data_IF_063635734408
#
_entry.id   IF_063635734408
#
_cell.length_a   1.000
_cell.length_b   1.000
_cell.length_c   1.000
_cell.angle_alpha   90.00
_cell.angle_beta   90.00
_cell.angle_gamma   90.00
#
_symmetry.space_group_name_H-M   'P 1'
#
loop_
_entity.id
_entity.type
_entity.pdbx_description
1 polymer ?
#
# COMPACT_ATOMS: atom_id res chain seq x y z
N UNK A 1 8.82 41.57 -11.68
CA UNK A 1 7.86 40.70 -12.00
C UNK A 1 8.88 39.39 -12.31
N UNK A 2 9.84 39.95 -13.10
CA UNK A 2 11.01 38.58 -13.76
C UNK A 2 11.67 38.42 -12.53
N UNK A 3 12.17 39.03 -11.58
CA UNK A 3 13.30 38.85 -10.48
C UNK A 3 12.47 37.87 -9.26
N UNK A 4 11.07 37.80 -9.19
CA UNK A 4 9.73 37.00 -8.56
C UNK A 4 10.07 35.89 -9.27
N UNK A 5 10.19 35.65 -10.43
CA UNK A 5 9.67 34.51 -11.06
C UNK A 5 11.11 33.55 -11.03
N UNK A 6 12.12 34.58 -11.00
CA UNK A 6 13.36 33.47 -10.62
C UNK A 6 14.22 32.84 -9.61
N UNK A 7 13.77 33.83 -8.62
CA UNK A 7 13.61 33.13 -7.24
C UNK A 7 12.87 32.28 -6.88
N UNK A 8 11.52 31.84 -7.55
CA UNK A 8 10.41 31.10 -6.98
C UNK A 8 11.29 29.94 -7.89
N UNK A 9 11.55 29.97 -9.21
CA UNK A 9 12.44 28.84 -10.02
C UNK A 9 13.26 27.89 -8.49
N UNK A 10 14.02 28.76 -8.53
CA UNK A 10 15.12 28.50 -8.05
C UNK A 10 14.84 27.73 -6.24
N UNK A 11 13.63 28.33 -5.51
CA UNK A 11 13.83 28.02 -4.51
C UNK A 11 13.01 26.37 -4.82
N UNK A 12 12.25 26.33 -5.81
CA UNK A 12 11.34 25.16 -6.21
C UNK A 12 12.78 23.98 -6.96
N UNK A 13 13.28 24.48 -7.33
CA UNK A 13 14.44 23.60 -7.57
C UNK A 13 15.01 23.25 -6.73
N UNK A 14 16.25 24.04 -5.89
CA UNK A 14 16.46 23.44 -4.86
C UNK A 14 15.64 22.64 -3.70
N UNK A 15 14.80 22.81 -3.34
CA UNK A 15 13.74 21.82 -2.76
C UNK A 15 13.28 20.34 -3.21
N UNK A 16 13.24 20.53 -4.53
CA UNK A 16 12.93 19.65 -5.02
C UNK A 16 13.96 18.60 -5.55
N UNK A 17 15.50 19.29 -5.72
CA UNK A 17 16.35 18.09 -5.99
C UNK A 17 16.55 17.69 -4.94
N UNK A 18 16.30 18.34 -3.60
CA UNK A 18 16.78 18.12 -2.24
C UNK A 18 15.45 16.73 -1.91
N UNK A 19 14.11 16.64 -2.23
CA UNK A 19 13.44 15.94 -2.04
C UNK A 19 14.04 14.40 -2.88
N UNK A 20 13.72 14.75 -4.06
CA UNK A 20 14.18 13.74 -4.68
C UNK A 20 15.38 12.85 -4.14
N UNK A 21 16.60 13.99 -4.27
CA UNK A 21 17.54 13.00 -3.86
C UNK A 21 17.63 11.96 -2.66
N UNK A 22 17.06 12.52 -1.65
CA UNK A 22 16.68 12.11 -0.39
C UNK A 22 15.40 10.76 -0.24
N UNK A 23 14.75 11.22 -1.10
CA UNK A 23 14.11 10.14 -2.08
C UNK A 23 14.81 8.68 -2.63
N UNK A 24 15.56 9.01 -3.52
CA UNK A 24 16.24 8.26 -4.00
C UNK A 24 17.46 7.58 -2.99
N UNK A 25 17.77 8.13 -2.21
CA UNK A 25 18.59 7.47 -0.87
C UNK A 25 18.11 6.57 0.20
N UNK A 26 17.03 7.14 0.29
CA UNK A 26 16.24 6.32 1.14
C UNK A 26 15.67 5.01 0.58
N UNK A 27 15.40 5.15 -0.76
CA UNK A 27 14.78 3.48 -1.59
C UNK A 27 15.86 3.31 -1.40
N UNK A 28 17.05 3.35 -2.07
CA UNK A 28 18.20 2.35 -2.06
C UNK A 28 18.58 1.64 -0.29
N UNK A 29 18.49 2.59 0.45
CA UNK A 29 18.18 1.44 2.21
C UNK A 29 17.43 0.71 2.43
N UNK A 30 16.06 1.21 1.77
CA UNK A 30 14.89 0.44 2.08
C UNK A 30 15.14 -0.75 1.22
N UNK A 31 15.41 -0.98 0.17
CA UNK A 31 15.70 -2.24 -0.79
C UNK A 31 16.86 -3.06 -0.16
N UNK A 32 18.71 -1.96 0.34
CA UNK A 32 19.09 -2.89 0.98
C UNK A 32 18.97 -3.54 2.16
N UNK A 33 17.39 -3.18 3.08
CA UNK A 33 17.34 -3.52 3.89
C UNK A 33 16.40 -4.75 3.77
N UNK A 34 15.64 -4.56 2.75
CA UNK A 34 14.30 -5.68 2.22
C UNK A 34 14.86 -6.62 1.75
N UNK A 35 16.13 -6.87 0.89
CA UNK A 35 17.07 -7.51 0.48
C UNK A 35 18.02 -8.46 1.48
N UNK A 36 18.44 -8.20 2.40
CA UNK A 36 19.00 -8.42 3.82
C UNK A 36 17.79 -9.21 4.59
N UNK A 37 16.50 -9.11 4.79
CA UNK A 37 15.78 -9.63 5.53
C UNK A 37 15.39 -10.76 4.34
N UNK A 38 15.31 -10.84 3.50
CA UNK A 38 14.69 -12.16 2.03
C UNK A 38 15.89 -12.71 2.23
N UNK A 39 17.35 -12.42 2.50
CA UNK A 39 18.33 -13.26 2.59
C UNK A 39 18.23 -14.60 3.60
N UNK A 40 17.77 -13.92 4.73
CA UNK A 40 17.24 -14.63 5.78
C UNK A 40 16.52 -15.87 5.58
N UNK A 41 15.49 -15.55 4.45
CA UNK A 41 14.39 -16.85 4.06
C UNK A 41 14.35 -17.50 2.86
N UNK A 42 15.65 -17.32 2.89
CA UNK A 42 16.19 -18.68 1.55
C UNK A 42 16.26 -20.29 1.92
N UNK A 43 15.34 -20.98 1.03
CA UNK A 43 15.15 -21.74 0.82
C UNK A 43 15.65 -23.18 -0.50
N UNK A 44 15.62 -24.28 -0.86
CA UNK A 44 16.22 -24.88 -1.99
C UNK A 44 15.56 -24.20 -2.79
N UNK A 45 14.73 -24.05 -2.82
CA UNK A 45 14.20 -23.35 -4.22
C UNK A 45 13.63 -21.93 -4.50
N UNK A 46 13.99 -21.14 -3.66
CA UNK A 46 14.22 -19.69 -3.48
C UNK A 46 15.97 -19.17 -2.92
N UNK A 47 16.77 -18.97 -4.27
CA UNK A 47 18.03 -18.63 -4.08
C UNK A 47 18.17 -17.17 -3.88
N UNK A 48 19.74 -16.68 -3.46
CA UNK A 48 19.98 -15.21 -3.48
C UNK A 48 19.57 -14.35 -4.92
N UNK A 49 19.62 -15.06 -5.85
CA UNK A 49 19.05 -14.62 -7.07
C UNK A 49 17.85 -14.14 -7.00
N UNK A 50 16.82 -15.19 -6.86
CA UNK A 50 15.46 -14.90 -6.87
C UNK A 50 14.89 -13.75 -5.70
N UNK A 51 15.41 -14.01 -4.93
CA UNK A 51 15.13 -12.70 -3.51
C UNK A 51 15.61 -11.19 -4.49
N UNK A 52 16.79 -11.47 -4.56
CA UNK A 52 16.87 -9.76 -5.77
C UNK A 52 16.53 -9.43 -6.66
N UNK A 53 15.71 -10.14 -7.57
CA UNK A 53 14.48 -10.09 -8.33
C UNK A 53 13.45 -9.46 -8.15
N UNK A 54 12.74 -10.58 -6.82
CA UNK A 54 11.48 -10.00 -5.79
C UNK A 54 11.84 -8.90 -5.67
N UNK A 55 12.64 -8.41 -4.45
CA UNK A 55 13.23 -6.81 -4.16
C UNK A 55 13.50 -5.81 -5.07
N UNK A 56 14.02 -6.06 -6.87
CA UNK A 56 13.91 -5.63 -7.60
C UNK A 56 12.67 -5.17 -7.99
N UNK A 57 11.68 -6.37 -8.30
CA UNK A 57 10.25 -5.64 -8.34
C UNK A 57 9.68 -5.26 -7.39
N UNK A 58 9.76 -5.61 -6.37
CA UNK A 58 8.75 -4.85 -5.23
C UNK A 58 9.26 -3.38 -4.80
N UNK A 59 10.54 -2.97 -5.31
CA UNK A 59 10.99 -1.71 -5.48
C UNK A 59 9.83 -0.17 -5.47
N UNK A 60 9.18 -0.36 -6.90
CA UNK A 60 7.95 0.91 -6.96
C UNK A 60 7.50 0.91 -5.53
N UNK A 61 6.64 -0.22 -5.01
CA UNK A 61 6.22 -0.26 -3.52
C UNK A 61 6.39 0.25 -2.19
N UNK A 62 7.97 0.10 -2.25
CA UNK A 62 9.01 0.97 -1.44
C UNK A 62 9.28 2.15 -1.65
N UNK A 63 9.44 2.37 -2.53
CA UNK A 63 9.63 3.89 -3.29
C UNK A 63 7.89 4.82 -2.72
N UNK A 64 7.15 4.16 -3.16
CA UNK A 64 5.78 4.79 -2.76
C UNK A 64 5.71 4.91 -1.17
N UNK A 65 6.06 4.00 -0.18
CA UNK A 65 5.95 4.02 1.23
C UNK A 65 6.73 5.06 1.56
N UNK A 66 8.03 5.47 1.28
CA UNK A 66 9.03 6.01 1.86
C UNK A 66 8.55 7.88 1.32
N UNK A 67 7.81 7.94 -0.12
CA UNK A 67 7.55 9.26 -0.54
C UNK A 67 7.59 10.65 1.09
N UNK A 68 6.40 10.46 1.39
CA UNK A 68 6.03 11.01 2.39
C UNK A 68 7.03 11.73 3.80
N UNK A 69 7.93 10.67 4.17
CA UNK A 69 9.08 10.97 4.68
C UNK A 69 10.46 11.57 3.83
N UNK A 70 10.78 11.18 3.16
CA UNK A 70 11.06 11.84 2.10
C UNK A 70 11.04 13.16 1.31
N UNK A 71 9.94 13.48 1.61
CA UNK A 71 9.42 14.78 1.12
C UNK A 71 9.71 15.56 2.48
N UNK A 72 9.41 15.22 3.73
CA UNK A 72 9.74 15.86 5.08
C UNK A 72 11.35 15.93 5.18
N UNK A 73 11.97 15.62 5.10
CA UNK A 73 13.08 15.24 4.93
C UNK A 73 14.02 16.19 4.24
N UNK A 74 13.46 15.51 2.94
CA UNK A 74 14.07 16.40 1.33
C UNK A 74 13.87 18.00 1.59
N UNK A 75 12.21 18.46 2.57
CA UNK A 75 12.12 19.71 2.37
C UNK A 75 13.26 20.34 3.61
N UNK A 76 13.21 19.99 4.49
CA UNK A 76 14.22 20.47 5.78
C UNK A 76 15.96 20.38 4.78
N UNK A 77 16.25 19.65 3.88
CA UNK A 77 17.47 19.85 3.93
C UNK A 77 17.47 21.13 2.64
N UNK A 78 16.45 21.06 1.65
CA UNK A 78 16.17 22.03 0.30
C UNK A 78 16.21 23.45 1.54
N UNK A 79 15.33 23.48 2.21
CA UNK A 79 15.25 24.90 2.72
C UNK A 79 16.30 25.18 3.94
N UNK A 80 16.76 23.82 4.23
CA UNK A 80 17.68 24.66 5.66
C UNK A 80 18.93 24.68 4.82
N UNK A 81 19.69 24.33 4.00
CA UNK A 81 20.57 24.84 2.79
C UNK A 81 20.45 26.49 2.42
N UNK A 82 19.16 26.86 2.21
CA UNK A 82 18.97 28.00 1.92
C UNK A 82 18.88 29.23 3.15
N UNK A 83 18.73 28.44 4.29
CA UNK A 83 18.56 29.42 5.56
C UNK A 83 20.00 29.38 6.05
N UNK A 84 21.02 28.04 5.83
CA UNK A 84 22.57 28.37 6.32
C UNK A 84 23.10 29.28 5.38
N UNK A 85 22.72 29.32 4.32
CA UNK A 85 23.30 30.32 3.26
C UNK A 85 22.43 32.14 3.35
N UNK A 86 22.29 32.12 4.42
CA UNK A 86 21.44 33.72 4.49
C UNK A 86 20.19 33.80 3.52
N UNK A 87 20.02 33.00 2.37
CA UNK A 87 19.45 33.29 1.17
C UNK A 87 17.83 33.32 1.97
N UNK A 88 17.46 32.73 2.85
CA UNK A 88 15.66 33.20 3.25
C UNK A 88 16.18 34.60 3.86
N UNK A 89 16.77 34.49 4.59
CA UNK A 89 16.68 35.93 5.69
C UNK A 89 17.03 37.27 4.09
N UNK A 90 17.47 36.82 3.19
CA UNK A 90 17.72 38.27 2.30
C UNK A 90 15.98 37.78 2.02
N UNK A 91 15.83 36.94 1.07
CA UNK A 91 14.42 36.47 0.66
C UNK A 91 13.31 37.57 1.33
N UNK A 92 12.99 37.33 2.83
CA UNK A 92 12.16 38.08 3.57
C UNK A 92 12.34 39.34 3.88
N UNK A 93 13.73 39.64 4.04
CA UNK A 93 14.27 41.19 4.22
C UNK A 93 13.74 41.66 2.67
N UNK A 94 13.69 41.29 1.30
CA UNK A 94 13.40 41.55 0.18
C UNK A 94 11.27 41.77 -0.22
N UNK A 95 11.09 41.89 1.09
CA UNK A 95 9.47 41.70 0.96
C UNK A 95 8.71 40.45 0.66
N UNK A 96 9.59 38.92 0.47
CA UNK A 96 8.92 37.85 0.48
C UNK A 96 8.14 37.60 1.51
N UNK A 97 6.63 37.22 1.16
CA UNK A 97 5.96 36.50 2.57
C UNK A 97 6.39 35.52 2.61
N UNK A 98 6.52 34.69 3.71
CA UNK A 98 6.67 33.34 4.17
C UNK A 98 6.02 32.41 3.53
N UNK A 99 4.58 32.68 3.54
CA UNK A 99 3.33 31.75 2.92
C UNK A 99 3.66 31.48 1.42
N UNK A 100 4.09 32.30 0.99
CA UNK A 100 4.78 32.56 -0.69
C UNK A 100 6.21 31.70 -0.69
N UNK A 101 7.19 31.56 -0.01
CA UNK A 101 7.83 30.83 -0.12
C UNK A 101 7.55 29.20 0.19
N UNK A 102 6.63 29.10 1.52
CA UNK A 102 5.82 27.62 1.67
C UNK A 102 5.34 27.17 -0.01
N UNK A 103 4.26 27.82 -0.42
CA UNK A 103 3.85 27.91 -1.63
C UNK A 103 4.67 27.16 -2.95
N UNK A 104 5.98 27.57 -2.67
CA UNK A 104 7.17 27.35 -3.80
C UNK A 104 7.44 26.29 -3.30
N UNK A 105 7.94 25.86 -2.09
CA UNK A 105 8.39 24.35 -1.79
C UNK A 105 7.01 23.39 -1.85
N UNK A 106 5.54 23.87 -1.96
CA UNK A 106 4.30 22.79 -2.40
C UNK A 106 4.45 22.23 -3.77
N UNK A 107 4.93 23.39 -4.37
CA UNK A 107 4.74 23.17 -6.11
C UNK A 107 6.39 21.94 -6.16
N UNK A 108 7.13 21.90 -5.57
CA UNK A 108 8.29 20.70 -5.26
C UNK A 108 7.49 19.34 -4.96
N UNK A 109 6.92 19.54 -3.42
CA UNK A 109 6.28 18.79 -3.03
C UNK A 109 4.86 18.15 -4.53
N UNK A 110 3.87 19.18 -5.01
CA UNK A 110 2.95 18.58 -6.64
C UNK A 110 4.04 17.54 -6.73
N UNK A 111 5.25 17.54 -7.48
CA UNK A 111 6.10 16.73 -7.85
C UNK A 111 5.98 15.15 -7.49
N UNK A 112 6.22 14.98 -6.48
CA UNK A 112 6.33 13.84 -5.37
C UNK A 112 4.62 12.91 -5.41
N UNK A 113 3.63 13.80 -5.33
CA UNK A 113 2.53 14.00 -5.12
C UNK A 113 2.11 13.11 -6.86
N UNK A 114 2.32 13.61 -7.74
CA UNK A 114 1.89 13.06 -9.08
C UNK A 114 2.67 11.57 -9.22
N UNK A 115 3.67 11.80 -8.53
CA UNK A 115 4.64 10.37 -8.82
C UNK A 115 4.07 9.16 -7.69
N UNK A 116 4.20 9.88 -6.82
CA UNK A 116 2.95 8.66 -5.85
C UNK A 116 1.95 7.99 -6.45
N UNK A 117 0.63 8.91 -6.57
CA UNK A 117 -0.30 8.77 -7.44
C UNK A 117 -0.24 7.63 -8.96
N UNK A 118 0.90 7.83 -9.76
CA UNK A 118 1.66 7.66 -10.67
C UNK A 118 1.79 5.85 -10.38
N UNK A 119 2.71 5.86 -9.66
CA UNK A 119 3.40 4.65 -8.57
C UNK A 119 2.13 3.72 -8.14
N UNK A 120 1.12 4.33 -7.40
CA UNK A 120 0.03 3.70 -6.59
C UNK A 120 -1.06 3.36 -8.08
N UNK A 121 -1.25 4.02 -8.95
CA UNK A 121 -2.40 3.92 -9.85
C UNK A 121 -1.80 2.35 -10.83
N UNK A 122 -0.71 2.51 -11.24
CA UNK A 122 -0.39 1.73 -12.11
C UNK A 122 0.95 1.03 -12.55
N UNK A 123 1.97 1.73 -11.61
CA UNK A 123 3.06 1.16 -11.79
C UNK A 123 2.99 -0.45 -10.67
N UNK A 124 3.05 -0.09 -9.36
CA UNK A 124 2.66 -0.97 -8.16
C UNK A 124 1.98 -2.53 -8.51
N UNK A 125 0.57 -2.12 -8.79
CA UNK A 125 -0.21 -3.30 -9.96
C UNK A 125 0.12 -4.25 -10.03
N UNK A 126 1.57 -3.62 -11.34
CA UNK A 126 1.97 -4.31 -12.24
C UNK A 126 3.08 -4.94 -11.70
N UNK A 127 4.32 -4.56 -10.79
CA UNK A 127 5.33 -4.85 -10.56
C UNK A 127 5.02 -5.90 -9.40
N UNK A 128 4.28 -5.83 -8.66
CA UNK A 128 4.12 -6.82 -7.11
C UNK A 128 3.13 -7.72 -7.84
N UNK A 129 2.49 -7.80 -8.76
CA UNK A 129 2.30 -9.41 -9.51
C UNK A 129 3.28 -9.82 -10.33
N UNK A 130 4.78 -9.24 -10.63
CA UNK A 130 5.80 -9.99 -10.66
C UNK A 130 6.54 -10.49 -9.34
N UNK A 131 6.62 -9.59 -9.00
CA UNK A 131 7.31 -10.15 -7.32
C UNK A 131 6.51 -11.19 -7.01
N UNK A 132 5.56 -11.22 -6.67
CA UNK A 132 4.72 -12.48 -6.25
C UNK A 132 4.82 -13.76 -7.12
N UNK A 133 4.93 -13.50 -8.52
CA UNK A 133 5.19 -14.73 -9.36
C UNK A 133 6.91 -15.49 -9.18
N UNK A 134 8.00 -14.33 -9.02
CA UNK A 134 8.71 -15.18 -8.04
C UNK A 134 8.84 -15.84 -7.00
N UNK A 135 8.16 -15.14 -6.23
CA UNK A 135 8.28 -16.00 -4.90
C UNK A 135 6.99 -17.65 -4.78
N UNK A 136 5.87 -17.37 -5.83
CA UNK A 136 5.13 -18.11 -6.18
C UNK A 136 5.81 -19.68 -6.46
N UNK A 137 7.19 -19.57 -7.30
CA UNK A 137 7.20 -20.74 -7.66
C UNK A 137 7.68 -21.61 -6.47
N UNK A 138 7.83 -21.13 -5.40
CA UNK A 138 7.91 -22.28 -3.76
C UNK A 138 6.99 -23.04 -3.88
N UNK A 139 8.08 -24.28 -3.79
CA UNK A 139 7.54 -25.73 -4.11
C UNK A 139 6.14 -25.85 -3.00
N UNK A 140 4.68 -26.25 -3.51
CA UNK A 140 3.69 -26.84 -2.88
C UNK A 140 3.91 -27.56 -1.55
N UNK A 141 5.44 -27.85 -1.29
CA UNK A 141 5.77 -28.62 0.44
C UNK A 141 6.16 -27.27 1.76
N UNK A 142 6.14 -26.03 0.97
CA UNK A 142 6.19 -24.80 2.37
C UNK A 142 4.69 -24.51 2.81
N UNK A 143 3.85 -25.14 2.91
CA UNK A 143 2.52 -24.92 3.36
C UNK A 143 2.71 -24.17 5.11
N UNK A 144 3.42 -23.26 5.69
CA UNK A 144 3.32 -22.87 6.55
C UNK A 144 2.27 -21.14 6.51
N UNK A 145 2.66 -20.69 5.49
CA UNK A 145 1.07 -19.17 5.57
C UNK A 145 0.38 -19.33 4.42
N UNK A 146 -0.49 -19.98 4.58
CA UNK A 146 -1.80 -19.91 4.36
C UNK A 146 -2.62 -18.67 3.35
N UNK A 147 -1.75 -18.61 2.70
CA UNK A 147 -2.28 -17.24 1.71
C UNK A 147 -3.32 -17.27 0.31
N UNK A 148 -4.76 -18.20 1.44
CA UNK A 148 -5.86 -18.69 0.55
C UNK A 148 -7.35 -18.35 0.66
N UNK A 149 -7.45 -17.89 -0.31
CA UNK A 149 -8.81 -17.41 0.13
C UNK A 149 -10.18 -17.46 0.73
N UNK A 150 -10.73 -17.54 1.44
CA UNK A 150 -12.25 -17.76 1.91
C UNK A 150 -13.02 -16.81 1.17
N UNK A 151 -14.09 -17.71 0.53
CA UNK A 151 -15.40 -16.95 0.14
C UNK A 151 -16.74 -17.30 0.58
N UNK A 152 -17.64 -16.94 1.29
CA UNK A 152 -19.13 -17.17 1.72
C UNK A 152 -20.09 -17.31 0.68
N UNK A 153 -20.64 -17.65 -0.06
CA UNK A 153 -21.80 -17.69 -0.98
C UNK A 153 -23.22 -18.74 -0.20
N UNK A 154 -23.90 -17.66 0.61
CA UNK A 154 -24.65 -18.19 1.47
C UNK A 154 -24.58 -19.34 2.67
N UNK A 155 -24.70 -20.58 2.22
CA UNK A 155 -24.10 -21.48 3.30
C UNK A 155 -23.20 -22.57 2.71
N UNK A 156 -22.14 -21.90 1.35
CA UNK A 156 -21.14 -22.89 0.82
C UNK A 156 -20.04 -21.61 1.19
N UNK A 157 -19.05 -22.11 2.18
CA UNK A 157 -17.65 -21.74 1.96
C UNK A 157 -16.56 -21.85 1.17
N UNK A 158 -16.03 -21.56 0.38
CA UNK A 158 -15.19 -21.56 -1.08
C UNK A 158 -13.47 -21.26 -0.46
N UNK A 159 -12.62 -22.12 -0.72
CA UNK A 159 -11.01 -21.75 -0.41
C UNK A 159 -10.67 -21.98 -1.59
N UNK A 160 -9.71 -21.08 -2.31
CA UNK A 160 -9.04 -20.93 -2.98
C UNK A 160 -7.67 -20.40 -3.11
N UNK A 161 -6.61 -21.53 -3.02
CA UNK A 161 -5.18 -21.30 -2.65
C UNK A 161 -4.60 -19.92 -3.58
N UNK A 162 -4.59 -19.98 -4.68
CA UNK A 162 -4.34 -19.39 -6.17
C UNK A 162 -4.95 -19.28 -7.11
N UNK A 163 -5.17 -17.98 -7.86
CA UNK A 163 -6.07 -17.66 -9.07
C UNK A 163 -5.00 -16.60 -9.70
N UNK A 164 -5.12 -17.03 -10.59
CA UNK A 164 -4.45 -15.64 -11.74
C UNK A 164 -5.37 -14.57 -12.74
N UNK A 165 -5.13 -13.94 -13.45
CA UNK A 165 -5.75 -13.47 -14.33
C UNK A 165 -6.23 -13.79 -15.35
N UNK A 166 -5.69 -14.98 -15.86
CA UNK A 166 -6.52 -15.17 -17.19
C UNK A 166 -7.50 -16.63 -15.90
N UNK A 167 -7.96 -16.83 -15.10
CA UNK A 167 -9.25 -17.38 -14.46
C UNK A 167 -8.87 -19.16 -14.19
N UNK A 168 -7.70 -19.26 -14.22
CA UNK A 168 -7.42 -20.41 -13.80
C UNK A 168 -6.86 -19.99 -12.15
N UNK A 169 -7.35 -21.54 -11.69
CA UNK A 169 -7.59 -21.74 -9.87
C UNK A 169 -6.86 -23.26 -10.00
N UNK A 170 -6.24 -23.02 -8.18
CA UNK A 170 -5.45 -24.31 -7.83
C UNK A 170 -5.90 -24.09 -6.70
N UNK A 171 -5.85 -25.78 -6.21
CA UNK A 171 -6.59 -26.17 -5.04
C UNK A 171 -7.55 -25.55 -4.25
N UNK A 172 -8.56 -25.70 -5.18
CA UNK A 172 -9.67 -25.48 -4.47
C UNK A 172 -10.69 -26.06 -3.83
N UNK A 173 -11.03 -25.74 -1.96
CA UNK A 173 -11.99 -26.56 -1.63
C UNK A 173 -13.61 -25.84 -1.44
N UNK A 174 -14.34 -26.80 -1.81
CA UNK A 174 -15.85 -26.33 -1.23
C UNK A 174 -16.15 -26.98 -0.20
N UNK A 175 -16.90 -26.34 0.38
CA UNK A 175 -17.53 -27.17 1.70
C UNK A 175 -19.21 -26.02 1.65
N UNK A 176 -19.93 -26.71 1.77
CA UNK A 176 -21.47 -26.70 1.50
C UNK A 176 -22.31 -26.90 3.04
N UNK A 177 -22.96 -26.83 3.69
CA UNK A 177 -23.61 -26.80 5.09
C UNK A 177 -24.99 -26.47 4.42
N UNK A 178 -25.53 -27.17 5.55
CA UNK A 178 -27.12 -27.57 5.50
C UNK A 178 -27.78 -25.83 6.11
N UNK A 179 -28.98 -25.93 6.43
CA UNK A 179 -29.54 -24.55 7.20
C UNK A 179 -29.47 -24.49 8.56
N UNK A 180 -28.58 -25.62 9.54
CA UNK A 180 -28.44 -26.13 10.84
C UNK A 180 -27.20 -26.09 10.43
N UNK A 181 -25.84 -25.57 9.65
CA UNK A 181 -24.89 -26.14 10.20
C UNK A 181 -24.20 -26.84 10.07
N UNK A 182 -24.85 -27.95 9.26
CA UNK A 182 -24.01 -29.62 9.27
C UNK A 182 -23.34 -29.66 7.78
N UNK A 183 -22.09 -30.09 7.85
CA UNK A 183 -21.43 -30.57 6.77
C UNK A 183 -22.51 -31.06 5.89
N UNK A 184 -22.73 -31.02 4.57
CA UNK A 184 -23.02 -31.75 3.69
C UNK A 184 -22.31 -32.14 2.83
N UNK A 185 -21.85 -31.71 2.43
CA UNK A 185 -20.43 -32.17 0.87
C UNK A 185 -18.92 -31.14 0.87
N UNK A 186 -18.17 -31.31 0.61
CA UNK A 186 -16.86 -31.42 0.86
C UNK A 186 -16.45 -31.99 -0.69
N UNK A 187 -15.88 -30.48 -1.57
CA UNK A 187 -15.07 -31.01 -3.04
C UNK A 187 -13.96 -30.12 -2.56
N UNK A 188 -13.41 -31.37 -3.35
CA UNK A 188 -11.66 -30.97 -3.43
C UNK A 188 -11.11 -30.65 -4.76
N UNK A 189 -10.77 -29.68 -5.08
CA UNK A 189 -10.19 -30.02 -6.47
C UNK A 189 -8.81 -29.39 -7.06
N UNK A 190 -8.07 -30.15 -7.82
CA UNK A 190 -6.46 -29.55 -7.78
C UNK A 190 -6.46 -28.03 -8.76
N UNK A 191 -7.52 -28.17 -9.78
CA UNK A 191 -7.24 -27.03 -10.52
C UNK A 191 -8.93 -26.84 -10.97
N UNK A 192 -9.17 -25.29 -11.10
CA UNK A 192 -10.49 -24.97 -11.44
C UNK A 192 -10.12 -24.29 -13.06
N UNK A 193 -11.12 -24.11 -13.50
CA UNK A 193 -10.88 -23.02 -15.02
C UNK A 193 -12.17 -22.47 -15.37
N UNK A 194 -12.36 -21.25 -15.57
CA UNK A 194 -13.52 -19.97 -16.14
C UNK A 194 -14.10 -20.85 -17.03
N UNK A 195 -15.03 -21.04 -17.64
CA UNK A 195 -15.61 -21.54 -17.98
C UNK A 195 -16.28 -20.58 -19.24
N UNK A 196 -17.46 -19.62 -18.81
CA UNK A 196 -18.90 -18.83 -18.91
C UNK A 196 -19.43 -19.09 -17.84
N UNK A 197 -20.31 -17.69 -17.49
CA UNK A 197 -21.16 -17.19 -16.69
C UNK A 197 -20.98 -17.57 -15.90
N UNK A 198 -19.71 -17.33 -14.50
CA UNK A 198 -20.03 -18.24 -13.64
C UNK A 198 -20.03 -19.46 -13.21
N UNK A 199 -19.66 -20.58 -14.42
CA UNK A 199 -19.60 -21.43 -14.56
C UNK A 199 -17.81 -22.43 -14.13
N UNK A 200 -17.61 -22.46 -13.46
CA UNK A 200 -16.31 -22.99 -13.66
C UNK A 200 -16.06 -24.51 -13.56
N UNK A 201 -15.07 -25.16 -14.30
CA UNK A 201 -14.53 -26.59 -14.67
C UNK A 201 -13.45 -26.70 -13.59
N UNK A 202 -14.02 -27.56 -12.88
CA UNK A 202 -13.06 -28.19 -12.12
C UNK A 202 -12.37 -29.33 -12.44
N UNK A 203 -11.18 -29.98 -12.14
CA UNK A 203 -10.39 -30.87 -12.89
C UNK A 203 -9.86 -31.66 -11.75
N UNK A 204 -9.96 -32.76 -11.86
CA UNK A 204 -9.47 -34.06 -10.50
C UNK A 204 -9.89 -33.60 -8.82
N UNK A 205 -11.59 -33.72 -8.93
CA UNK A 205 -12.53 -33.23 -8.36
C UNK A 205 -12.34 -34.21 -7.28
N UNK A 206 -12.48 -34.60 -6.25
CA UNK A 206 -12.88 -35.20 -5.22
C UNK A 206 -13.91 -34.88 -3.98
N UNK A 207 -14.69 -35.50 -4.64
CA UNK A 207 -16.36 -35.03 -3.74
C UNK A 207 -16.44 -36.02 -2.64
N UNK A 208 -16.91 -35.70 -1.81
CA UNK A 208 -17.48 -36.14 -0.21
C UNK A 208 -18.46 -35.72 0.15
N UNK A 209 -19.40 -36.52 -0.17
CA UNK A 209 -21.55 -36.58 0.70
C UNK A 209 -21.25 -37.12 1.77
N UNK A 210 -21.77 -36.19 2.80
CA UNK A 210 -21.80 -36.96 4.30
C UNK A 210 -23.94 -37.14 4.90
N UNK A 211 -24.44 -38.40 4.20
CA UNK A 211 -25.39 -38.83 4.65
C UNK A 211 -26.16 -38.87 6.31
N UNK A 212 -27.52 -38.17 5.73
CA UNK A 212 -27.70 -38.08 7.45
C UNK A 212 -27.92 -38.93 8.42
N UNK A 213 -27.47 -40.41 7.80
CA UNK A 213 -26.66 -40.99 8.66
C UNK A 213 -25.56 -41.65 9.49
N UNK A 214 -25.06 -40.22 8.74
CA UNK A 214 -23.08 -40.30 9.44
C UNK A 214 -22.31 -40.85 8.14
N UNK A 215 -23.18 -41.75 7.06
CA UNK A 215 -21.91 -42.44 6.25
C UNK A 215 -21.56 -41.36 5.24
N UNK A 216 -20.42 -41.46 4.69
CA UNK A 216 -19.95 -40.58 3.88
C UNK A 216 -19.86 -41.02 2.92
N UNK A 217 -20.42 -40.77 1.36
CA UNK A 217 -19.67 -41.39 -0.12
C UNK A 217 -18.65 -40.04 -0.66
N UNK A 218 -17.91 -40.97 -0.78
CA UNK A 218 -16.34 -40.88 -1.59
C UNK A 218 -16.70 -40.72 -3.11
N UNK A 219 -16.58 -39.77 -4.07
CA UNK A 219 -16.77 -39.95 -5.34
C UNK A 219 -15.65 -39.10 -6.19
N UNK A 220 -14.77 -39.92 -6.95
CA UNK A 220 -13.89 -39.15 -7.84
C UNK A 220 -14.60 -38.04 -9.13
N UNK A 221 -14.02 -37.34 -9.50
CA UNK A 221 -14.35 -36.96 -10.76
C UNK A 221 -13.39 -35.74 -11.51
N UNK A 222 -13.19 -36.78 -12.57
CA UNK A 222 -11.76 -35.98 -13.67
C UNK A 222 -12.35 -34.38 -13.85
N UNK A 223 -13.76 -34.28 -13.98
CA UNK A 223 -14.09 -33.10 -14.35
C UNK A 223 -15.26 -32.55 -14.12
N UNK A 224 -15.52 -31.74 -13.06
CA UNK A 224 -17.07 -31.64 -12.19
C UNK A 224 -17.31 -29.89 -12.84
N UNK A 225 -18.35 -29.67 -12.95
CA UNK A 225 -18.97 -28.52 -13.07
C UNK A 225 -19.63 -27.68 -11.85
N UNK A 226 -19.18 -26.19 -11.69
CA UNK A 226 -19.44 -25.99 -10.77
C UNK A 226 -20.04 -24.53 -10.71
N UNK A 227 -20.76 -23.57 -9.80
CA UNK A 227 -21.60 -22.21 -10.52
C UNK A 227 -20.58 -21.96 -8.96
N UNK A 228 -19.92 -20.51 -9.80
CA UNK A 228 -19.34 -19.52 -8.35
C UNK A 228 -19.79 -18.10 -8.79
N UNK A 229 -20.34 -17.43 -7.90
CA UNK A 229 -20.28 -16.07 -7.81
C UNK A 229 -19.25 -15.29 -8.52
N UNK A 230 -18.17 -16.09 -7.97
CA UNK A 230 -17.00 -15.64 -8.56
C UNK A 230 -16.45 -15.13 -9.79
N UNK A 231 -16.17 -13.55 -10.06
CA UNK A 231 -15.45 -13.77 -11.53
C UNK A 231 -14.05 -13.64 -11.79
N UNK A 232 -13.57 -14.51 -12.72
CA UNK A 232 -12.09 -14.18 -13.05
C UNK A 232 -11.44 -13.30 -12.22
N UNK A 233 -11.91 -11.99 -12.99
CA UNK A 233 -11.56 -10.75 -12.79
C UNK A 233 -11.38 -10.55 -11.26
N UNK A 234 -12.16 -10.61 -10.08
CA UNK A 234 -12.28 -10.45 -8.93
C UNK A 234 -11.79 -11.97 -8.22
N UNK A 235 -11.57 -12.56 -8.93
CA UNK A 235 -10.41 -13.70 -8.15
C UNK A 235 -9.03 -13.29 -7.73
N UNK A 236 -8.44 -12.76 -8.88
CA UNK A 236 -7.33 -12.64 -9.17
C UNK A 236 -6.77 -11.18 -8.17
N UNK A 237 -8.04 -10.47 -7.87
CA UNK A 237 -7.88 -9.39 -6.89
C UNK A 237 -7.72 -9.83 -5.24
N UNK A 238 -7.95 -11.26 -5.15
CA UNK A 238 -8.95 -11.45 -3.68
C UNK A 238 -7.38 -12.46 -3.62
N UNK A 239 -6.75 -12.52 -4.43
CA UNK A 239 -5.03 -13.54 -3.50
C UNK A 239 -3.86 -12.64 -3.66
N UNK A 240 -4.15 -11.15 -4.15
CA UNK A 240 -3.10 -10.00 -3.64
C UNK A 240 -3.81 -9.30 -2.35
N UNK A 241 -2.52 -9.15 -1.59
CA UNK A 241 -2.91 -8.30 -0.65
C UNK A 241 -3.51 -6.90 -0.97
N UNK A 242 -4.54 -6.19 -0.24
CA UNK A 242 -5.48 -5.26 -0.37
C UNK A 242 -3.90 -4.06 -0.68
N UNK A 243 -3.48 -3.85 0.06
CA UNK A 243 -2.26 -2.93 -0.13
C UNK A 243 -1.32 -2.67 -1.52
N UNK A 244 -1.64 -3.95 -2.35
CA UNK A 244 -0.65 -4.04 -3.86
C UNK A 244 -1.74 -3.50 -5.03
N UNK A 245 -3.31 -3.31 -4.22
CA UNK A 245 -4.14 -3.30 -5.30
C UNK A 245 -4.26 -1.38 -5.72
N UNK A 246 -4.47 -1.15 -6.88
CA UNK A 246 -4.52 0.09 -7.57
C UNK A 246 -5.93 0.69 -6.58
N UNK A 247 -5.70 1.88 -6.37
CA UNK A 247 -7.01 2.94 -6.45
C UNK A 247 -8.12 2.32 -7.09
N UNK A 248 -8.32 2.71 -8.09
CA UNK A 248 -9.58 1.92 -8.96
C UNK A 248 -9.66 0.51 -9.04
N UNK A 249 -9.06 -0.29 -9.03
CA UNK A 249 -8.80 -1.93 -8.45
C UNK A 249 -9.68 -1.89 -7.31
N UNK A 250 -9.57 -1.21 -6.01
CA UNK A 250 -9.81 -1.57 -4.31
C UNK A 250 -11.33 -0.86 -4.67
N UNK A 251 -11.51 0.07 -5.65
CA UNK A 251 -12.88 0.54 -5.87
C UNK A 251 -13.81 0.32 -6.79
N UNK A 252 -13.56 -0.83 -7.37
CA UNK A 252 -14.15 -2.04 -8.25
C UNK A 252 -14.67 -2.84 -7.52
N UNK A 253 -13.58 -3.43 -6.66
CA UNK A 253 -13.49 -4.88 -6.01
C UNK A 253 -14.49 -4.50 -4.80
N UNK A 254 -14.70 -3.32 -3.83
CA UNK A 254 -15.30 -2.98 -3.11
C UNK A 254 -16.90 -3.55 -3.48
N UNK A 255 -17.20 -2.02 -4.81
CA UNK A 255 -18.77 -2.08 -5.08
C UNK A 255 -18.79 -3.64 -5.32
N UNK A 256 -18.12 -4.37 -6.12
CA UNK A 256 -18.62 -5.50 -6.44
C UNK A 256 -19.00 -6.62 -5.00
N UNK A 257 -17.96 -6.54 -3.77
CA UNK A 257 -18.42 -7.16 -2.37
C UNK A 257 -19.59 -7.00 -1.81
N UNK A 258 -20.23 -5.21 -2.25
CA UNK A 258 -21.26 -4.80 -1.69
C UNK A 258 -22.51 -5.42 -1.99
N UNK A 259 -22.39 -5.65 -3.49
CA UNK A 259 -23.63 -6.18 -3.89
C UNK A 259 -23.73 -7.71 -3.24
N UNK A 260 -22.83 -8.56 -2.36
CA UNK A 260 -22.72 -9.54 -2.65
C UNK A 260 -22.65 -10.31 -1.19
N UNK A 261 -22.06 -9.13 -0.52
CA UNK A 261 -21.57 -9.34 1.11
C UNK A 261 -21.39 -8.05 1.56
N UNK A 262 -20.36 -8.38 2.73
CA UNK A 262 -19.85 -7.20 3.78
C UNK A 262 -18.43 -7.06 3.15
N UNK A 263 -18.38 -5.91 2.47
CA UNK A 263 -16.82 -5.47 2.38
C UNK A 263 -15.73 -5.68 3.39
N UNK A 264 -14.61 -6.06 2.93
CA UNK A 264 -13.73 -6.31 4.24
C UNK A 264 -13.57 -5.18 4.61
N UNK A 265 -13.00 -4.84 6.15
CA UNK A 265 -12.69 -3.94 6.49
C UNK A 265 -11.50 -3.40 5.69
N UNK A 266 -10.05 -4.51 5.40
CA UNK A 266 -9.15 -4.32 5.22
C UNK A 266 -8.84 -3.69 3.96
N UNK A 267 -9.80 -3.74 3.11
CA UNK A 267 -9.85 -3.35 1.50
C UNK A 267 -10.33 -1.50 1.61
N UNK A 268 -11.22 -1.31 2.70
CA UNK A 268 -11.60 -0.12 2.73
C UNK A 268 -10.44 0.51 3.35
N UNK A 269 -9.75 0.00 4.62
CA UNK A 269 -8.33 0.77 4.83
C UNK A 269 -7.63 1.13 3.89
N UNK A 270 -6.99 0.14 2.95
CA UNK A 270 -5.91 0.14 2.29
C UNK A 270 -6.58 1.30 1.25
N UNK A 271 -7.83 1.34 0.88
CA UNK A 271 -8.08 2.26 -0.07
C UNK A 271 -8.34 3.63 0.07
N UNK A 272 -8.57 3.90 1.92
CA UNK A 272 -8.48 5.39 2.69
C UNK A 272 -7.10 5.85 2.75
N UNK A 273 -6.12 4.91 2.40
CA UNK A 273 -4.28 4.82 3.39
C UNK A 273 -3.96 5.84 1.67
N UNK A 274 -4.61 5.18 0.80
CA UNK A 274 -3.90 5.59 -0.78
C UNK A 274 -4.57 6.50 -1.50
N UNK A 275 -5.40 7.34 -1.01
CA UNK A 275 -6.18 8.31 -1.28
C UNK A 275 -5.62 9.63 -0.26
N UNK A 276 -5.60 9.02 1.33
CA UNK A 276 -4.95 9.83 2.01
C UNK A 276 -3.36 9.90 1.85
N UNK A 277 -2.27 9.49 1.14
CA UNK A 277 -1.00 9.15 0.70
C UNK A 277 -0.70 10.94 0.58
N UNK A 278 -1.24 11.34 -0.51
CA UNK A 278 -1.02 12.86 -0.61
C UNK A 278 -1.43 13.63 0.06
N UNK A 279 -2.21 13.84 0.65
CA UNK A 279 -2.24 14.75 1.91
C UNK A 279 -1.60 14.40 2.97
N UNK A 280 -1.10 13.64 3.53
CA UNK A 280 -0.06 12.80 4.66
C UNK A 280 1.37 13.59 4.09
N UNK A 281 1.59 13.51 2.43
CA UNK A 281 2.79 14.13 2.44
C UNK A 281 2.64 16.20 2.22
N UNK A 282 1.65 16.40 1.75
CA UNK A 282 1.40 17.91 1.91
C UNK A 282 2.01 18.40 3.51
N UNK A 283 0.71 17.57 4.38
CA UNK A 283 1.39 18.13 6.07
C UNK A 283 2.33 17.97 6.29
N UNK A 284 3.08 16.49 5.79
CA UNK A 284 4.86 16.60 6.27
C UNK A 284 5.56 17.82 5.68
N UNK A 285 5.41 18.30 4.76
CA UNK A 285 6.03 19.16 4.16
C UNK A 285 5.67 20.40 4.65
N UNK A 286 4.41 20.97 5.11
CA UNK A 286 3.96 21.57 5.90
C UNK A 286 4.67 22.21 7.57
N UNK A 287 5.32 20.86 7.94
CA UNK A 287 5.66 20.58 9.10
C UNK A 287 7.19 21.01 8.51
N UNK A 288 8.08 20.52 8.19
CA UNK A 288 8.79 20.74 7.67
C UNK A 288 9.37 22.18 7.35
N UNK A 289 8.36 22.88 6.50
CA UNK A 289 8.40 24.25 6.53
C UNK A 289 8.44 25.05 7.88
N UNK A 290 7.65 24.23 8.94
CA UNK A 290 7.27 25.03 10.05
C UNK A 290 8.79 25.44 11.09
N UNK A 291 9.40 23.80 10.90
CA UNK A 291 10.47 23.62 11.59
C UNK A 291 11.82 24.95 11.12
N UNK A 292 11.75 25.11 9.92
CA UNK A 292 13.14 26.05 9.33
C UNK A 292 12.70 27.30 9.46
N UNK A 293 11.13 28.14 9.86
CA UNK A 293 10.90 29.38 9.78
C UNK A 293 10.41 29.43 11.29
N UNK A 294 10.49 28.39 11.96
CA UNK A 294 10.08 28.50 13.50
C UNK A 294 10.93 28.14 14.83
N UNK A 295 10.60 27.06 15.28
CA UNK A 295 11.16 26.86 16.52
C UNK A 295 12.64 25.87 16.12
N UNK A 296 13.05 25.46 15.03
CA UNK A 296 14.54 25.13 14.61
C UNK A 296 15.54 25.91 13.87
N UNK A 297 14.95 27.19 13.57
CA UNK A 297 15.50 28.48 12.84
C UNK A 297 17.13 28.65 13.39
N UNK A 298 17.68 28.33 15.09
CA UNK A 298 18.82 28.85 15.24
C UNK A 298 19.51 27.09 15.32
N UNK A 299 19.17 26.36 15.45
CA UNK A 299 19.69 24.95 15.40
C UNK A 299 20.35 24.40 14.02
N UNK A 300 21.37 23.58 14.10
CA UNK A 300 22.06 22.71 13.20
C UNK A 300 21.84 22.02 12.47
N UNK A 301 22.11 22.02 11.00
CA UNK A 301 21.39 21.10 9.98
C UNK A 301 21.29 19.65 10.68
N UNK A 302 22.14 19.15 11.53
CA UNK A 302 22.20 18.31 11.80
C UNK A 302 21.45 17.93 12.74
N UNK A 303 20.75 18.94 13.38
CA UNK A 303 19.86 18.36 14.53
C UNK A 303 18.10 18.74 13.92
N UNK A 304 17.94 19.51 12.77
CA UNK A 304 16.53 19.45 12.44
C UNK A 304 16.75 17.89 11.60
N UNK A 305 17.58 17.63 11.04
CA UNK A 305 17.92 16.37 10.37
C UNK A 305 16.79 15.47 11.15
N UNK A 306 17.41 15.55 12.40
CA UNK A 306 17.24 14.20 13.85
C UNK A 306 15.65 14.33 13.45
N UNK A 307 15.73 15.74 13.69
CA UNK A 307 13.74 15.62 14.62
C UNK A 307 13.20 15.76 13.46
N UNK A 308 13.74 15.82 12.19
CA UNK A 308 12.53 15.69 11.07
C UNK A 308 11.98 13.93 10.76
N UNK A 309 13.49 13.26 10.68
CA UNK A 309 13.56 11.64 10.81
C UNK A 309 12.36 11.47 11.90
N UNK A 310 12.86 11.72 13.48
CA UNK A 310 11.73 11.33 14.49
C UNK A 310 10.87 11.78 14.15
N UNK A 311 10.32 12.93 13.68
CA UNK A 311 8.82 13.05 13.24
C UNK A 311 8.02 12.51 12.29
N UNK A 312 8.85 11.93 11.22
CA UNK A 312 8.60 11.19 9.94
C UNK A 312 8.19 9.84 10.19
N UNK A 313 9.26 9.19 11.03
CA UNK A 313 8.88 8.18 11.58
C UNK A 313 7.80 7.51 12.45
N UNK A 314 7.54 8.76 13.92
CA UNK A 314 6.64 8.84 14.81
C UNK A 314 5.47 8.96 14.05
N UNK A 315 5.12 9.57 12.91
CA UNK A 315 3.98 9.88 12.55
C UNK A 315 3.83 8.56 11.24
N UNK A 316 4.51 8.00 10.45
CA UNK A 316 4.47 6.81 9.93
C UNK A 316 3.90 5.61 10.51
N UNK A 317 4.55 5.00 11.88
CA UNK A 317 4.32 4.16 13.13
C UNK A 317 2.45 4.16 13.84
N UNK A 318 2.39 5.89 13.83
CA UNK A 318 1.09 5.95 14.67
C UNK A 318 0.14 5.79 13.15
N UNK A 319 0.35 6.17 11.64
CA UNK A 319 -0.47 5.81 11.07
C UNK A 319 -1.16 4.68 10.63
N UNK A 320 0.11 3.65 10.70
CA UNK A 320 0.27 2.32 10.59
C UNK A 320 -0.58 1.78 11.83
N UNK A 321 -0.12 2.34 13.09
CA UNK A 321 -0.87 1.53 14.17
C UNK A 321 -2.12 1.86 14.42
N UNK A 322 -2.72 3.23 13.98
CA UNK A 322 -4.33 3.77 14.05
C UNK A 322 -4.75 3.03 12.91
N UNK A 323 -4.06 2.74 11.69
CA UNK A 323 -4.96 1.80 10.77
C UNK A 323 -5.31 1.26 10.62
N UNK A 324 -4.43 0.08 11.58
CA UNK A 324 -4.56 -1.71 11.89
C UNK A 324 -5.72 -1.53 13.31
N UNK A 325 -5.40 -0.77 14.02
CA UNK A 325 -6.66 -0.35 15.17
C UNK A 325 -8.02 -0.51 14.63
N UNK A 326 -7.79 0.38 13.72
CA UNK A 326 -9.65 0.72 12.85
C UNK A 326 -10.51 -0.69 12.40
N UNK A 327 -9.51 -1.52 12.36
CA UNK A 327 -10.44 -2.59 11.87
C UNK A 327 -10.59 -3.17 13.15
N UNK A 328 -10.39 -3.31 14.35
CA UNK A 328 -10.98 -3.70 15.28
C UNK A 328 -12.19 -2.60 15.60
N UNK A 329 -11.62 -0.77 16.24
CA UNK A 329 -12.87 -0.39 16.77
C UNK A 329 -13.54 0.56 16.10
N UNK A 330 -13.47 0.41 14.74
CA UNK A 330 -14.05 1.36 14.17
C UNK A 330 -15.12 0.44 12.93
N UNK A 331 -16.10 1.14 12.58
CA UNK A 331 -17.47 1.37 11.64
C UNK A 331 -16.09 1.54 10.34
N UNK A 332 -16.14 2.27 10.25
CA UNK A 332 -15.12 2.93 9.00
C UNK A 332 -13.95 3.37 9.43
N UNK A 333 -12.83 2.93 8.67
CA UNK A 333 -10.92 3.02 8.81
C UNK A 333 -10.84 4.72 8.17
N UNK A 334 -11.75 5.13 7.99
CA UNK A 334 -11.94 6.61 6.82
C UNK A 334 -10.89 7.11 8.17
N UNK A 335 -11.47 7.59 9.02
CA UNK A 335 -11.27 8.33 10.34
C UNK A 335 -9.95 8.04 10.89
N UNK A 336 -9.39 7.27 11.44
CA UNK A 336 -8.50 6.52 11.90
C UNK A 336 -7.47 7.06 10.96
N UNK A 337 -7.40 7.10 9.62
CA UNK A 337 -6.03 7.20 8.65
C UNK A 337 -6.27 9.09 8.63
N UNK A 338 -7.57 9.63 8.23
CA UNK A 338 -7.34 11.00 8.35
C UNK A 338 -6.83 12.20 9.59
N UNK A 339 -7.60 11.09 10.75
CA UNK A 339 -7.10 12.04 12.02
C UNK A 339 -5.84 12.68 12.03
N UNK A 340 -5.00 11.31 12.10
CA UNK A 340 -3.58 11.92 12.52
C UNK A 340 -2.74 12.69 11.53
N UNK A 341 -3.17 12.55 9.96
CA UNK A 341 -3.13 13.48 9.13
C UNK A 341 -2.65 15.12 9.26
N UNK A 342 -4.97 15.45 9.47
CA UNK A 342 -5.13 17.02 10.06
C UNK A 342 -4.64 17.36 11.07
N UNK A 343 -4.31 16.36 11.74
CA UNK A 343 -3.52 16.92 12.92
C UNK A 343 -1.88 17.04 12.82
N UNK A 344 -1.31 16.87 11.75
CA UNK A 344 -0.13 17.26 11.37
C UNK A 344 -0.19 18.65 10.62
N UNK A 345 -0.94 18.50 9.85
CA UNK A 345 -1.45 19.51 8.82
C UNK A 345 -1.81 20.86 10.30
N UNK A 346 -2.80 20.62 10.59
CA UNK A 346 -2.76 22.15 11.76
C UNK A 346 -1.25 21.76 12.98
N UNK A 347 -1.01 21.56 12.92
CA UNK A 347 0.13 21.62 13.55
C UNK A 347 1.84 22.30 13.19
N UNK A 348 1.59 21.99 11.64
CA UNK A 348 2.51 22.62 10.80
C UNK A 348 1.95 24.10 10.32
N UNK A 349 0.41 24.14 10.25
CA UNK A 349 -0.52 25.41 9.73
C UNK A 349 0.11 26.43 11.13
N UNK A 350 -0.15 25.62 12.29
CA UNK A 350 -0.24 26.88 13.62
C UNK A 350 1.21 27.37 13.86
N UNK A 351 2.36 26.14 13.92
CA UNK A 351 3.58 26.74 13.87
C UNK A 351 4.03 27.89 12.92
N UNK A 352 3.45 27.84 11.96
CA UNK A 352 4.22 28.47 10.35
C UNK A 352 2.91 30.41 10.90
N UNK A 353 1.86 30.02 10.94
CA UNK A 353 1.55 31.08 11.53
C UNK A 353 1.98 32.35 12.83
N UNK A 354 2.50 31.43 13.98
CA UNK A 354 3.64 31.94 14.91
C UNK A 354 4.27 32.17 14.81
N UNK A 355 5.27 31.86 13.74
CA UNK A 355 6.71 31.86 12.97
C UNK A 355 6.59 33.80 12.11
N UNK A 356 5.42 34.09 11.94
CA UNK A 356 5.26 35.12 10.71
C UNK A 356 5.57 36.43 11.56
#
# INVERSE_FOLDING_TARGET
>A
MLARRIVAKYVTKTTALAMFGTTVVLSILQILFTYLGELGELKPDYNAWQALIYVLWGAPRYLYEILPISALIGAVIGLGSLATSSELIVMRSAGISLWRIVGWVMRSALLLIILSFALSEWVIPYTNEKAESVKSHRSVAALGEVKGYWSREGQRFIYIDYANSQGNLKDIQVVDFDQNYYLQSLINAQQGQFVKDGQWALKKAKQMDILAAGNAIKTDHDEQSLSLALQPKYVHMVTLDPEDLSPSQLISFMRYMDEYSQVPKTYQLAFWQKVASPFSLIALVLVACSFIFGPLRQQSMGFRLVIALFIGLSFYYLQDFLGYASLVYSPSPAWFVLVPILLMFGAGSYLLYRAR
#
